data_IF_556055303450
#
_entry.id   IF_556055303450
#
_cell.length_a   1.000
_cell.length_b   1.000
_cell.length_c   1.000
_cell.angle_alpha   90.00
_cell.angle_beta   90.00
_cell.angle_gamma   90.00
#
_symmetry.space_group_name_H-M   'P 1'
#
loop_
_entity.id
_entity.type
_entity.pdbx_description
1 polymer ?
#
# COMPACT_ATOMS: atom_id res chain seq x y z
N UNK A 1 -28.74 16.33 7.60
CA UNK A 1 -29.82 15.90 6.27
C UNK A 1 -30.62 15.01 6.63
N UNK A 2 -30.43 14.45 7.90
CA UNK A 2 -31.95 13.26 8.33
C UNK A 2 -32.44 13.96 9.59
N UNK A 3 -31.91 14.87 10.16
CA UNK A 3 -32.41 14.85 10.91
C UNK A 3 -33.61 16.22 10.40
N UNK A 4 -33.09 16.76 9.56
CA UNK A 4 -33.77 17.83 8.74
C UNK A 4 -34.83 17.36 8.01
N UNK A 5 -34.86 16.08 7.06
CA UNK A 5 -36.09 15.43 6.93
C UNK A 5 -36.73 14.77 7.68
N UNK A 6 -36.69 14.45 8.53
CA UNK A 6 -37.79 13.69 9.19
C UNK A 6 -38.14 15.08 10.03
N UNK A 7 -37.88 16.88 10.61
CA UNK A 7 -38.38 17.66 11.06
C UNK A 7 -39.36 17.82 10.16
N UNK A 8 -39.07 17.91 8.68
CA UNK A 8 -39.50 19.00 7.58
C UNK A 8 -41.11 17.78 7.26
N UNK A 9 -40.68 16.33 7.25
CA UNK A 9 -41.56 15.47 7.38
C UNK A 9 -42.72 15.27 8.79
N UNK A 10 -42.48 15.50 9.57
CA UNK A 10 -42.93 15.63 10.54
C UNK A 10 -43.68 17.20 10.93
N UNK A 11 -43.63 18.44 10.10
CA UNK A 11 -43.80 19.59 10.51
C UNK A 11 -44.84 19.56 9.55
N UNK A 12 -44.45 19.12 8.02
CA UNK A 12 -45.48 19.37 6.70
C UNK A 12 -47.01 18.36 7.17
N UNK A 13 -46.38 16.81 7.86
CA UNK A 13 -47.92 16.32 8.58
C UNK A 13 -48.26 16.69 9.51
N UNK A 14 -47.76 17.63 10.45
CA UNK A 14 -48.72 18.33 11.34
C UNK A 14 -50.08 19.57 11.10
N UNK A 15 -48.78 20.34 10.17
CA UNK A 15 -49.45 21.65 9.77
C UNK A 15 -50.57 21.02 8.64
N UNK A 16 -50.32 19.91 7.85
CA UNK A 16 -51.15 19.55 6.61
C UNK A 16 -52.68 18.87 7.34
N UNK A 17 -52.57 18.02 8.22
CA UNK A 17 -53.53 18.00 9.02
C UNK A 17 -54.15 18.18 9.96
N UNK A 18 -53.63 18.73 11.03
CA UNK A 18 -54.33 19.72 12.05
C UNK A 18 -54.74 21.26 11.51
N UNK A 19 -54.06 21.93 11.22
CA UNK A 19 -54.01 23.23 10.51
C UNK A 19 -54.97 23.49 9.27
N UNK A 20 -54.56 22.82 8.09
CA UNK A 20 -55.18 23.29 7.07
C UNK A 20 -56.23 21.95 6.57
N UNK A 21 -56.53 20.99 6.90
CA UNK A 21 -57.63 19.96 7.03
C UNK A 21 -58.46 19.73 8.15
N UNK A 22 -57.75 20.75 9.10
CA UNK A 22 -58.83 20.65 10.68
C UNK A 22 -59.39 19.35 10.97
N UNK A 23 -58.84 18.64 10.83
CA UNK A 23 -59.20 17.43 11.37
C UNK A 23 -58.79 16.74 12.91
N UNK A 24 -59.87 16.89 13.82
CA UNK A 24 -60.08 16.60 15.60
C UNK A 24 -59.06 15.89 15.89
N UNK A 25 -57.89 16.00 16.70
CA UNK A 25 -57.13 14.80 17.72
C UNK A 25 -58.19 13.62 18.34
N UNK A 26 -58.94 12.61 17.56
CA UNK A 26 -59.58 11.78 18.65
C UNK A 26 -58.57 11.17 18.81
N UNK A 27 -59.15 10.56 20.12
CA UNK A 27 -58.49 9.13 20.85
C UNK A 27 -57.85 7.96 19.92
N UNK A 28 -59.36 7.75 19.55
CA UNK A 28 -59.13 6.43 18.29
C UNK A 28 -58.32 5.93 17.43
N UNK A 29 -58.07 8.11 16.78
CA UNK A 29 -57.44 7.85 15.75
C UNK A 29 -55.80 8.18 16.04
N UNK A 30 -55.09 7.94 17.03
CA UNK A 30 -53.69 8.51 17.98
C UNK A 30 -52.97 7.09 17.43
N UNK A 31 -53.38 6.01 17.45
CA UNK A 31 -52.54 4.90 16.70
C UNK A 31 -51.65 4.80 15.71
N UNK A 32 -52.97 5.52 14.70
CA UNK A 32 -52.42 5.71 13.19
C UNK A 32 -51.82 7.07 13.45
N UNK A 33 -51.84 8.10 13.95
CA UNK A 33 -50.62 9.12 13.97
C UNK A 33 -49.52 8.80 14.71
N UNK A 34 -49.14 7.94 15.58
CA UNK A 34 -48.09 7.71 15.71
C UNK A 34 -47.51 6.36 14.93
N UNK A 35 -48.51 5.69 13.93
CA UNK A 35 -47.83 4.56 13.02
C UNK A 35 -46.98 5.49 11.72
N UNK A 36 -47.78 6.99 11.76
CA UNK A 36 -46.95 7.77 10.78
C UNK A 36 -45.66 8.45 11.08
N UNK A 37 -45.35 9.09 12.46
CA UNK A 37 -44.28 9.27 12.95
C UNK A 37 -42.81 8.34 13.08
N UNK A 38 -43.61 7.00 13.53
CA UNK A 38 -42.72 5.91 13.13
C UNK A 38 -42.35 5.83 11.51
N UNK A 39 -43.01 5.87 10.72
CA UNK A 39 -42.66 5.74 9.79
C UNK A 39 -41.65 6.88 8.95
N UNK A 40 -42.17 8.17 9.39
CA UNK A 40 -41.03 9.59 8.96
C UNK A 40 -39.75 9.03 10.07
N UNK A 41 -39.65 8.68 10.80
CA UNK A 41 -38.64 8.02 12.24
C UNK A 41 -37.78 7.27 10.91
N UNK A 42 -38.28 6.20 10.85
CA UNK A 42 -37.69 5.09 9.71
C UNK A 42 -36.96 5.66 8.08
N UNK A 43 -37.84 6.98 7.67
CA UNK A 43 -37.35 7.38 6.63
C UNK A 43 -36.19 7.92 6.95
N UNK A 44 -35.95 8.83 8.01
CA UNK A 44 -34.63 9.54 8.47
C UNK A 44 -33.62 8.84 8.87
N UNK A 45 -33.94 7.27 9.39
CA UNK A 45 -32.53 6.60 9.62
C UNK A 45 -32.48 5.69 8.10
N UNK A 46 -33.21 5.89 7.08
CA UNK A 46 -32.93 5.19 5.87
C UNK A 46 -31.83 5.84 5.16
N UNK A 47 -31.90 7.28 5.18
CA UNK A 47 -31.30 8.59 4.97
C UNK A 47 -30.02 9.17 5.31
N UNK A 48 -30.12 8.34 7.07
CA UNK A 48 -28.40 8.63 7.67
C UNK A 48 -27.88 6.95 7.24
N UNK A 49 -28.30 6.06 7.04
CA UNK A 49 -27.80 4.74 6.69
C UNK A 49 -26.87 5.08 5.14
N UNK A 50 -27.58 5.79 4.21
CA UNK A 50 -27.43 5.66 3.34
C UNK A 50 -26.10 6.93 2.72
N UNK A 51 -26.25 8.17 3.40
CA UNK A 51 -25.12 9.29 4.13
C UNK A 51 -24.16 8.50 4.68
N UNK A 52 -23.80 7.90 5.23
CA UNK A 52 -22.86 7.24 5.86
C UNK A 52 -22.19 6.28 5.29
N UNK A 53 -20.69 6.52 4.13
CA UNK A 53 -20.58 5.42 3.62
C UNK A 53 -19.64 4.45 4.46
N UNK A 54 -20.25 3.53 5.34
CA UNK A 54 -19.78 2.13 5.86
C UNK A 54 -19.23 1.49 5.06
N UNK A 55 -19.03 1.64 3.55
CA UNK A 55 -18.28 0.58 2.90
C UNK A 55 -16.86 1.53 2.55
N UNK A 56 -16.64 2.41 2.68
CA UNK A 56 -15.41 3.06 2.09
C UNK A 56 -14.25 2.43 2.69
N UNK A 57 -14.09 2.64 4.06
CA UNK A 57 -12.99 1.57 4.37
C UNK A 57 -12.63 0.37 3.97
N UNK A 58 -13.69 -0.11 3.93
CA UNK A 58 -13.93 -1.60 3.30
C UNK A 58 -13.09 -2.27 2.04
N UNK A 59 -13.76 -0.81 1.03
CA UNK A 59 -13.05 -1.31 -0.37
C UNK A 59 -11.48 -1.16 -0.34
N UNK A 60 -11.04 0.24 0.47
CA UNK A 60 -9.85 0.61 0.33
C UNK A 60 -8.97 -0.78 0.84
N UNK A 61 -9.72 -1.22 1.95
CA UNK A 61 -8.83 -2.74 2.63
C UNK A 61 -8.90 -3.85 1.57
N UNK A 62 -9.85 -4.51 0.71
CA UNK A 62 -9.58 -5.00 0.20
C UNK A 62 -9.30 -4.23 -1.43
N UNK A 63 -8.94 -3.77 -1.89
CA UNK A 63 -8.12 -3.16 -3.14
C UNK A 63 -6.20 -3.52 -2.51
N UNK A 64 -6.30 -3.24 -1.06
CA UNK A 64 -4.59 -3.31 -0.71
C UNK A 64 -4.72 -4.55 -0.63
N UNK A 65 -5.19 -5.66 0.02
CA UNK A 65 -5.24 -6.82 0.19
C UNK A 65 -4.80 -7.38 -0.94
N UNK A 66 -5.73 -7.46 -1.97
CA UNK A 66 -5.51 -7.96 -3.17
C UNK A 66 -3.87 -7.61 -4.53
N UNK A 67 -3.82 -6.06 -4.12
CA UNK A 67 -2.62 -5.30 -4.61
C UNK A 67 -1.20 -6.28 -3.83
N UNK A 68 -1.01 -5.99 -2.40
CA UNK A 68 -0.13 -6.73 -2.02
C UNK A 68 -0.18 -8.35 -2.25
N UNK A 69 -1.17 -9.06 -2.45
CA UNK A 69 -1.36 -10.62 -2.95
C UNK A 69 -0.66 -10.96 -4.47
N UNK A 70 -0.94 -9.52 -5.36
CA UNK A 70 -0.28 -9.33 -6.63
C UNK A 70 1.23 -9.04 -6.61
N UNK A 71 1.67 -8.32 -5.72
CA UNK A 71 2.87 -7.48 -5.62
C UNK A 71 3.94 -8.92 -4.87
N UNK A 72 3.41 -9.76 -4.10
CA UNK A 72 4.56 -11.17 -3.78
C UNK A 72 4.32 -12.03 -4.67
N UNK A 73 3.77 -11.87 -5.89
CA UNK A 73 4.00 -12.46 -7.20
C UNK A 73 5.10 -12.00 -7.31
N UNK A 74 5.15 -10.84 -7.76
CA UNK A 74 6.21 -9.97 -8.14
C UNK A 74 7.46 -9.89 -7.51
N UNK A 75 7.61 -10.44 -6.59
CA UNK A 75 9.49 -10.71 -5.71
C UNK A 75 8.89 -9.40 -4.76
N UNK A 76 7.84 -8.48 -4.49
CA UNK A 76 7.70 -7.63 -3.89
C UNK A 76 7.14 -7.73 -2.55
N UNK A 77 7.52 -8.41 -1.14
CA UNK A 77 6.76 -8.28 0.10
C UNK A 77 6.74 -7.16 0.92
N UNK A 78 5.44 -6.99 0.81
CA UNK A 78 4.92 -5.24 1.41
C UNK A 78 4.50 -6.18 3.33
N UNK A 79 5.31 -5.36 4.13
CA UNK A 79 5.03 -5.99 5.93
C UNK A 79 4.24 -5.31 6.22
N UNK A 80 3.77 -3.92 5.42
CA UNK A 80 3.16 -2.72 6.21
C UNK A 80 1.98 -2.03 5.20
N UNK A 81 0.93 -2.61 5.27
CA UNK A 81 -0.14 -2.44 4.21
C UNK A 81 0.04 -0.77 3.73
N UNK A 82 -0.21 0.05 5.01
CA UNK A 82 -0.14 1.79 4.52
C UNK A 82 1.28 1.93 3.77
N UNK A 83 2.40 1.37 3.87
CA UNK A 83 3.33 1.51 2.96
C UNK A 83 2.99 1.41 1.59
N UNK A 84 2.42 0.43 1.03
CA UNK A 84 1.75 1.16 -0.37
C UNK A 84 0.73 1.88 -1.14
N UNK A 85 0.30 2.52 -0.25
CA UNK A 85 -0.64 3.99 -0.59
C UNK A 85 0.41 4.74 -0.05
N UNK A 86 1.57 4.88 0.92
CA UNK A 86 2.73 6.27 0.56
C UNK A 86 3.37 6.22 -0.42
N UNK A 87 3.70 4.86 -0.85
CA UNK A 87 5.14 4.78 -1.79
C UNK A 87 4.62 5.42 -3.01
N UNK A 88 3.02 5.50 -3.26
CA UNK A 88 2.19 6.16 -4.61
C UNK A 88 2.69 7.42 -4.41
N UNK A 89 3.22 7.94 -3.57
CA UNK A 89 3.23 9.70 -3.17
C UNK A 89 4.69 9.85 -3.38
N UNK A 90 5.37 8.81 -3.57
CA UNK A 90 7.27 8.80 -3.49
C UNK A 90 7.86 9.83 -4.59
N UNK A 91 8.72 10.83 -4.01
CA UNK A 91 8.86 11.47 -5.30
C UNK A 91 10.61 11.59 -5.36
N UNK A 92 11.45 10.94 -4.78
CA UNK A 92 12.25 10.42 -4.82
C UNK A 92 12.46 9.44 -4.47
N UNK A 93 13.83 8.13 -4.79
CA UNK A 93 14.04 7.14 -4.12
C UNK A 93 15.40 7.16 -4.31
N UNK A 94 15.54 6.85 -2.68
CA UNK A 94 17.46 6.90 -2.03
C UNK A 94 17.68 5.69 -2.35
N UNK A 95 18.77 5.03 -3.27
CA UNK A 95 19.35 3.59 -3.20
C UNK A 95 20.12 3.55 -3.08
N UNK A 96 20.78 2.37 -2.33
CA UNK A 96 22.12 1.85 -2.30
C UNK A 96 23.01 1.79 -3.12
N UNK A 97 24.09 1.79 -3.66
CA UNK A 97 25.03 1.24 -4.89
C UNK A 97 24.86 -0.20 -4.67
N UNK A 98 25.81 -0.55 -3.56
CA UNK A 98 26.37 -1.90 -3.64
C UNK A 98 25.26 -3.14 -2.79
N UNK A 99 25.10 -4.11 -4.37
CA UNK A 99 24.00 -5.08 -3.76
C UNK A 99 22.28 -4.87 -4.34
N UNK A 100 22.53 -3.73 -4.73
CA UNK A 100 20.77 -2.64 -5.12
C UNK A 100 21.03 -2.53 -6.36
N UNK A 101 21.85 -1.81 -6.59
CA UNK A 101 22.25 -1.33 -7.99
C UNK A 101 23.19 -1.82 -8.78
N UNK A 102 23.90 -2.46 -8.11
CA UNK A 102 24.64 -3.44 -8.57
C UNK A 102 24.79 -5.06 -8.49
N UNK A 103 25.10 -6.05 -9.37
CA UNK A 103 25.03 -7.12 -9.13
C UNK A 103 25.42 -8.15 -8.03
N UNK A 104 26.29 -7.29 -7.21
CA UNK A 104 27.45 -7.88 -6.41
C UNK A 104 28.58 -9.07 -6.73
N UNK A 105 28.41 -9.20 -8.01
CA UNK A 105 29.33 -10.02 -8.75
C UNK A 105 30.66 -9.09 -9.23
N UNK A 106 31.33 -8.89 -9.11
CA UNK A 106 32.98 -8.12 -8.86
C UNK A 106 33.56 -8.98 -9.73
N UNK A 107 34.10 -9.16 -10.93
CA UNK A 107 35.01 -9.60 -11.76
C UNK A 107 35.98 -8.35 -12.18
N UNK A 108 37.26 -8.89 -12.41
CA UNK A 108 38.78 -7.94 -12.58
C UNK A 108 38.90 -7.73 -13.99
N UNK A 109 38.42 -6.38 -14.37
CA UNK A 109 38.05 -5.98 -15.90
C UNK A 109 39.63 -5.48 -16.06
N UNK A 110 40.47 -4.85 -15.50
CA UNK A 110 41.86 -4.33 -15.89
C UNK A 110 42.40 -4.64 -14.52
N UNK A 111 44.18 -4.65 -15.08
CA UNK A 111 45.18 -4.93 -13.97
C UNK A 111 46.04 -4.34 -14.50
N UNK A 112 47.43 -3.78 -13.18
CA UNK A 112 48.16 -2.98 -13.13
C UNK A 112 49.49 -3.85 -12.57
N UNK A 113 50.24 -4.24 -13.57
CA UNK A 113 51.61 -5.08 -12.74
C UNK A 113 52.54 -5.37 -13.72
N UNK A 114 53.92 -4.49 -12.90
CA UNK A 114 54.93 -4.27 -13.61
C UNK A 114 55.01 -3.28 -14.22
N UNK A 115 54.90 -2.20 -13.80
CA UNK A 115 54.64 -0.88 -14.58
C UNK A 115 53.86 -0.97 -16.14
N UNK A 116 53.15 -2.19 -16.41
CA UNK A 116 52.48 -2.12 -17.27
C UNK A 116 50.36 -2.12 -16.95
N UNK A 117 49.90 -1.27 -17.61
CA UNK A 117 48.43 -1.21 -17.70
C UNK A 117 47.83 -2.13 -18.57
N UNK A 118 47.32 -3.25 -18.35
CA UNK A 118 46.78 -4.60 -18.25
C UNK A 118 45.24 -4.30 -19.02
N UNK A 119 44.90 -3.90 -19.86
CA UNK A 119 43.08 -3.53 -20.02
C UNK A 119 42.07 -4.48 -20.38
N UNK A 120 43.25 -5.96 -20.31
CA UNK A 120 42.14 -6.96 -20.14
C UNK A 120 43.21 -8.16 -19.21
N UNK A 121 42.64 -9.01 -18.65
CA UNK A 121 43.16 -10.31 -18.16
C UNK A 121 44.72 -10.77 -18.39
N UNK A 122 45.42 -10.17 -18.31
CA UNK A 122 46.96 -11.04 -18.64
C UNK A 122 47.18 -12.40 -18.72
N UNK A 123 47.65 -12.88 -19.66
CA UNK A 123 47.84 -14.68 -19.33
C UNK A 123 48.77 -14.83 -18.29
N UNK A 124 48.58 -15.63 -17.80
CA UNK A 124 49.73 -16.04 -16.48
C UNK A 124 51.07 -15.79 -16.94
N UNK A 125 51.35 -16.30 -18.09
CA UNK A 125 52.99 -16.27 -18.39
C UNK A 125 53.28 -14.81 -18.40
N UNK A 126 52.63 -13.99 -19.21
CA UNK A 126 53.29 -12.50 -19.09
C UNK A 126 53.42 -12.03 -18.17
N UNK A 127 52.89 -12.46 -17.03
CA UNK A 127 53.51 -11.44 -15.54
C UNK A 127 54.86 -12.57 -14.53
N UNK A 128 55.78 -11.67 -14.27
CA UNK A 128 56.84 -12.17 -13.65
C UNK A 128 56.89 -13.17 -12.61
N UNK A 129 56.92 -14.37 -12.49
CA UNK A 129 56.83 -15.43 -11.61
C UNK A 129 56.94 -15.14 -10.29
N UNK A 130 57.94 -14.47 -10.05
CA UNK A 130 57.58 -13.89 -8.18
C UNK A 130 56.31 -13.09 -8.25
N UNK A 131 55.81 -12.33 -8.97
CA UNK A 131 54.89 -11.63 -8.52
C UNK A 131 52.96 -12.56 -8.85
N UNK A 132 53.56 -13.74 -9.12
CA UNK A 132 52.65 -14.87 -10.14
C UNK A 132 52.95 -15.50 -8.43
N UNK A 133 53.62 -15.98 -7.51
CA UNK A 133 53.99 -16.55 -6.54
C UNK A 133 52.95 -15.74 -5.15
N UNK A 134 53.43 -14.72 -5.33
CA UNK A 134 52.66 -13.84 -4.20
C UNK A 134 51.78 -13.74 -4.45
N UNK A 135 50.90 -13.34 -5.18
CA UNK A 135 49.73 -13.68 -5.83
C UNK A 135 49.18 -15.12 -4.99
N UNK A 136 49.77 -16.36 -5.59
CA UNK A 136 48.94 -17.27 -5.76
C UNK A 136 49.39 -17.62 -3.96
N UNK A 137 50.38 -17.40 -3.00
CA UNK A 137 50.33 -16.97 -1.74
C UNK A 137 48.96 -16.47 -1.48
N UNK A 138 48.89 -15.10 -1.45
CA UNK A 138 47.86 -13.93 -1.04
C UNK A 138 46.39 -14.87 -1.33
N UNK A 139 46.21 -15.51 -2.20
CA UNK A 139 44.73 -15.88 -2.36
C UNK A 139 44.59 -17.32 -1.92
N UNK A 140 45.70 -17.96 -1.35
CA UNK A 140 45.34 -18.99 -0.64
C UNK A 140 44.99 -18.87 0.44
N UNK A 141 45.40 -17.34 1.37
CA UNK A 141 45.67 -16.75 2.53
C UNK A 141 44.34 -16.21 2.91
N UNK A 142 43.67 -15.92 1.79
CA UNK A 142 42.59 -14.95 1.72
C UNK A 142 41.24 -15.97 1.38
N UNK A 143 41.72 -17.28 0.81
CA UNK A 143 40.30 -17.91 0.86
C UNK A 143 39.59 -18.69 1.69
N UNK A 144 38.43 -18.65 2.12
CA UNK A 144 37.88 -19.92 3.34
C UNK A 144 37.18 -20.94 2.18
N UNK A 145 36.94 -21.95 2.62
CA UNK A 145 36.09 -23.09 2.12
C UNK A 145 34.71 -22.69 1.88
N UNK A 146 34.10 -21.71 2.22
CA UNK A 146 33.12 -21.29 1.53
C UNK A 146 33.38 -20.22 0.08
N UNK A 147 34.17 -19.56 -0.27
CA UNK A 147 34.87 -19.54 -1.67
C UNK A 147 34.60 -20.23 -2.51
N UNK A 148 33.42 -20.32 -3.57
CA UNK A 148 32.94 -21.04 -4.19
C UNK A 148 34.03 -20.60 -5.71
N UNK A 149 35.41 -21.21 -5.59
CA UNK A 149 36.08 -20.88 -6.81
C UNK A 149 35.37 -21.68 -8.23
N UNK A 150 34.62 -21.08 -9.03
CA UNK A 150 33.79 -21.62 -10.19
C UNK A 150 34.88 -20.98 -11.59
#
# INVERSE_FOLDING_TARGET
MSAITVIILVLYFTVDTFVVNKKPWLPECTPVYVQYFVKFFIIGVTVLVVAVPEGLPLAVTISLAYSVKKMMKDNNLVRHLDACETMGNATAICSDKTGTLTTNRMTVVQAYVGDVHYKEIPDPSSINAKTMELLVHAIAINSAYTTKIL
#
